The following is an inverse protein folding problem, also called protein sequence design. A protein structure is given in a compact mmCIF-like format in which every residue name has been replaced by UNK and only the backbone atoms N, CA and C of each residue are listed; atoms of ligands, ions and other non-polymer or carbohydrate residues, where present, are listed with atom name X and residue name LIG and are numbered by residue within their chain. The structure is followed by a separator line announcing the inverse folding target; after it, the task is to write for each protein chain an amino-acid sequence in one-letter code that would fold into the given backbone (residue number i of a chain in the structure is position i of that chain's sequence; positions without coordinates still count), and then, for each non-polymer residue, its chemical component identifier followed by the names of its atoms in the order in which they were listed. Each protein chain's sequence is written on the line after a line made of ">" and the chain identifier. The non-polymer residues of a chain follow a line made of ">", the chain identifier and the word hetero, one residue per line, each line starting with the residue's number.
data_IF_365355073993
#
_entry.id   IF_365355073993
#
_cell.length_a   1.000
_cell.length_b   1.000
_cell.length_c   1.000
_cell.angle_alpha   90.00
_cell.angle_beta   90.00
_cell.angle_gamma   90.00
#
_symmetry.space_group_name_H-M   'P 1'
#
loop_
_entity.id
_entity.type
_entity.pdbx_description
1 polymer ?
#
# COMPACT_ATOMS: atom_id res chain seq x y z
N UNK A 1 11.14 -10.45 -3.07
CA UNK A 1 11.40 -9.51 -4.54
C UNK A 1 10.71 -10.71 -5.46
N UNK A 2 11.19 -11.48 -6.18
CA UNK A 2 9.75 -11.62 -7.09
C UNK A 2 8.52 -11.94 -6.59
N UNK A 3 8.21 -12.40 -5.55
CA UNK A 3 6.88 -12.32 -4.98
C UNK A 3 5.65 -10.84 -5.69
N UNK A 4 6.02 -9.42 -4.49
CA UNK A 4 5.75 -8.04 -4.52
C UNK A 4 5.68 -8.08 -6.43
N UNK A 5 6.64 -8.24 -7.28
CA UNK A 5 6.43 -8.06 -8.64
C UNK A 5 5.54 -8.84 -9.25
N UNK A 6 5.54 -9.93 -8.75
CA UNK A 6 4.53 -10.94 -9.05
C UNK A 6 2.90 -10.59 -8.57
N UNK A 7 2.51 -9.99 -7.36
CA UNK A 7 1.33 -9.99 -6.94
C UNK A 7 1.03 -8.77 -7.55
N UNK A 8 1.89 -7.34 -7.89
CA UNK A 8 1.88 -6.47 -8.64
C UNK A 8 0.85 -6.68 -10.50
N UNK A 9 2.09 -7.65 -11.19
CA UNK A 9 1.69 -7.80 -12.70
C UNK A 9 -0.28 -8.64 -12.33
N UNK A 10 -0.16 -10.06 -11.30
CA UNK A 10 -1.46 -10.16 -11.47
C UNK A 10 -2.53 -9.66 -11.00
N UNK A 11 -2.27 -8.37 -10.08
CA UNK A 11 -3.38 -7.63 -9.51
C UNK A 11 -3.95 -6.61 -10.70
N UNK A 12 -2.58 -6.03 -11.40
CA UNK A 12 -3.18 -5.28 -12.63
C UNK A 12 -3.65 -5.52 -13.76
N UNK A 13 -3.61 -7.32 -14.44
CA UNK A 13 -4.02 -7.78 -15.33
C UNK A 13 -5.73 -7.93 -14.95
N UNK A 14 -5.74 -8.56 -13.56
CA UNK A 14 -6.90 -8.70 -12.88
C UNK A 14 -7.96 -7.66 -13.13
N UNK A 15 -7.32 -6.47 -13.10
CA UNK A 15 -7.70 -5.24 -12.84
C UNK A 15 -8.25 -4.51 -14.39
N UNK A 16 -7.38 -4.90 -15.29
CA UNK A 16 -7.65 -4.66 -16.12
C UNK A 16 -8.62 -5.18 -17.20
N UNK A 17 -8.31 -6.50 -16.42
CA UNK A 17 -9.79 -7.80 -17.13
C UNK A 17 -11.05 -6.68 -16.37
N UNK A 18 -10.69 -6.69 -15.37
CA UNK A 18 -12.41 -6.27 -15.24
C UNK A 18 -12.72 -4.81 -15.41
N UNK A 19 -11.87 -4.00 -15.91
CA UNK A 19 -12.51 -2.71 -16.52
C UNK A 19 -12.81 -3.23 -18.44
N UNK A 20 -12.09 -3.48 -18.83
CA UNK A 20 -12.18 -4.55 -20.24
C UNK A 20 -13.36 -4.82 -20.37
N UNK A 21 -13.96 -5.35 -19.78
CA UNK A 21 -14.81 -6.15 -19.62
C UNK A 21 -16.73 -6.05 -18.80
N UNK A 22 -16.67 -4.72 -18.65
CA UNK A 22 -17.38 -3.82 -17.77
C UNK A 22 -18.01 -4.80 -16.19
N UNK A 23 -16.84 -5.37 -15.81
CA UNK A 23 -17.09 -6.10 -14.52
C UNK A 23 -17.40 -5.36 -13.03
N UNK A 24 -16.99 -4.16 -13.15
CA UNK A 24 -17.49 -3.02 -11.93
C UNK A 24 -17.94 -2.35 -12.10
N UNK A 25 -18.77 -1.55 -10.86
CA UNK A 25 -19.54 -0.62 -10.58
C UNK A 25 -18.62 0.99 -11.10
N UNK A 26 -19.64 2.08 -11.56
CA UNK A 26 -18.59 2.92 -11.79
C UNK A 26 -18.12 3.13 -10.37
N UNK A 27 -17.27 3.87 -10.45
CA UNK A 27 -15.93 4.28 -9.01
C UNK A 27 -15.66 3.06 -8.26
N UNK A 28 -16.12 1.85 -8.80
CA UNK A 28 -15.48 0.78 -7.78
C UNK A 28 -14.21 0.63 -7.33
N UNK A 29 -13.12 0.25 -8.40
CA UNK A 29 -11.84 0.56 -7.98
C UNK A 29 -11.29 1.66 -6.88
N UNK A 30 -11.76 3.09 -7.62
CA UNK A 30 -11.52 4.22 -6.64
C UNK A 30 -11.46 3.62 -5.45
N UNK A 31 -13.31 3.62 -4.81
CA UNK A 31 -13.59 3.41 -3.60
C UNK A 31 -12.36 2.06 -2.80
N UNK A 32 -12.26 1.51 -3.47
CA UNK A 32 -11.73 0.14 -3.38
C UNK A 32 -10.19 0.58 -3.00
N UNK A 33 -9.62 1.52 -3.81
CA UNK A 33 -8.17 2.41 -3.54
C UNK A 33 -8.17 3.19 -2.33
N UNK A 34 -9.32 3.54 -2.38
CA UNK A 34 -9.31 4.98 -0.71
C UNK A 34 -9.14 4.20 0.10
N UNK A 35 -10.11 2.91 0.57
CA UNK A 35 -10.12 2.29 1.44
C UNK A 35 -9.12 1.42 1.74
N UNK A 36 -7.71 1.03 1.06
CA UNK A 36 -6.52 1.08 1.16
C UNK A 36 -5.74 1.70 1.62
N UNK A 37 -5.99 3.12 1.08
CA UNK A 37 -5.29 3.90 1.67
C UNK A 37 -5.58 4.87 2.94
N UNK A 38 -6.76 4.60 3.37
CA UNK A 38 -7.21 4.79 4.43
C UNK A 38 -6.26 3.66 5.75
N UNK A 39 -6.66 2.82 5.04
CA UNK A 39 -6.27 1.11 5.82
C UNK A 39 -4.71 1.46 6.20
N UNK A 40 -4.19 1.92 5.65
CA UNK A 40 -2.11 2.47 5.48
C UNK A 40 -2.34 3.10 6.08
N UNK A 41 -2.95 4.25 6.40
CA UNK A 41 -2.77 5.72 7.12
C UNK A 41 -2.78 5.11 8.34
N UNK A 42 -4.05 4.30 8.94
CA UNK A 42 -3.87 4.10 10.51
C UNK A 42 -2.87 3.16 10.81
N UNK A 43 -2.19 2.12 10.05
CA UNK A 43 -1.04 1.74 9.71
C UNK A 43 0.23 2.28 10.31
N UNK A 44 0.24 3.42 9.33
CA UNK A 44 1.47 4.40 9.30
C UNK A 44 1.64 5.16 10.44
N UNK A 45 0.12 6.00 11.02
CA UNK A 45 0.24 6.97 12.07
C UNK A 45 0.38 5.82 13.32
N UNK A 46 0.02 4.27 13.38
CA UNK A 46 0.73 3.42 14.55
C UNK A 46 2.25 3.47 14.74
N UNK A 47 2.74 3.40 13.43
CA UNK A 47 4.00 3.34 13.42
C UNK A 47 4.90 4.64 13.90
N UNK A 48 4.15 6.29 13.64
CA UNK A 48 4.93 7.17 14.32
C UNK A 48 4.66 7.58 15.47
N UNK A 49 3.64 6.74 15.73
CA UNK A 49 3.89 7.15 17.38
C UNK A 49 4.41 5.84 17.98
N UNK A 50 4.52 5.11 17.54
CA UNK A 50 5.90 3.92 18.11
C UNK A 50 7.09 4.69 17.91
N UNK A 51 7.36 4.99 16.86
CA UNK A 51 8.89 5.99 16.93
C UNK A 51 9.34 7.04 17.75
N UNK A 52 7.91 7.73 17.71
CA UNK A 52 7.75 9.13 18.91
C UNK A 52 8.32 9.34 19.99
N UNK A 53 8.34 7.61 20.41
CA UNK A 53 8.63 7.60 22.20
C UNK A 53 9.74 6.83 22.20
N UNK A 54 10.97 6.82 21.08
CA UNK A 54 11.78 6.58 20.78
C UNK A 54 12.82 7.66 21.07
N UNK A 55 14.21 7.99 21.80
CA UNK A 55 15.22 8.92 21.54
C UNK A 55 15.64 8.46 20.64
N UNK A 56 16.56 9.52 19.79
CA UNK A 56 17.99 9.19 19.06
C UNK A 56 17.69 8.16 17.68
N UNK A 57 15.99 7.84 17.34
CA UNK A 57 15.72 6.40 15.99
C UNK A 57 16.77 6.74 15.03
N UNK A 58 17.26 5.92 14.78
CA UNK A 58 18.45 5.78 13.58
C UNK A 58 17.83 5.17 12.68
N UNK A 59 18.53 5.14 11.20
CA UNK A 59 17.90 5.01 9.81
C UNK A 59 17.87 3.88 9.72
N UNK A 60 18.19 2.63 10.47
CA UNK A 60 18.12 1.75 10.21
C UNK A 60 16.67 0.86 11.07
N UNK A 61 16.61 1.98 12.25
CA UNK A 61 15.11 1.45 12.65
C UNK A 61 14.43 1.80 12.04
N UNK A 62 14.24 3.02 11.42
CA UNK A 62 13.22 3.08 10.26
C UNK A 62 12.81 2.37 9.02
N UNK A 63 13.71 2.27 8.65
CA UNK A 63 13.47 1.08 7.60
C UNK A 63 13.29 -0.48 8.60
N UNK A 64 13.47 -0.77 9.44
CA UNK A 64 13.19 -1.49 10.20
C UNK A 64 11.56 -1.71 10.48
N UNK A 65 11.37 -0.61 10.71
CA UNK A 65 9.42 -0.40 11.17
C UNK A 65 8.93 -0.11 9.74
N UNK A 66 9.41 0.20 8.77
CA UNK A 66 8.78 0.52 7.42
C UNK A 66 8.79 -0.91 6.63
N UNK A 67 9.47 -1.77 6.98
CA UNK A 67 9.46 -2.80 6.98
C UNK A 67 8.23 -3.92 7.36
N UNK A 68 8.32 -4.01 8.93
CA UNK A 68 7.35 -4.32 9.64
C UNK A 68 5.86 -3.68 8.84
N UNK A 69 5.70 -2.15 8.91
CA UNK A 69 4.72 -1.64 8.49
C UNK A 69 4.14 -2.53 7.08
N UNK A 70 5.08 -2.95 5.99
CA UNK A 70 4.33 -3.59 5.22
C UNK A 70 4.54 -5.16 4.64
N UNK A 71 4.94 -5.50 6.03
CA UNK A 71 4.72 -7.11 6.43
C UNK A 71 3.39 -7.04 7.05
N UNK A 72 2.49 -6.24 7.87
CA UNK A 72 1.18 -6.29 8.32
C UNK A 72 0.23 -5.83 7.54
N UNK A 73 0.64 -5.05 6.53
CA UNK A 73 -0.15 -4.52 5.37
C UNK A 73 -0.43 -6.26 4.44
N UNK A 74 0.82 -6.59 4.13
CA UNK A 74 0.78 -7.65 3.64
C UNK A 74 0.05 -9.02 3.81
N UNK A 75 -0.52 -8.97 5.28
CA UNK A 75 -1.63 -9.73 5.88
C UNK A 75 -2.80 -9.39 6.28
N UNK A 76 -3.30 -8.56 5.77
CA UNK A 76 -4.46 -7.84 5.98
C UNK A 76 -5.33 -8.84 4.98
N UNK A 77 -7.08 -8.42 5.10
CA UNK A 77 -7.96 -9.22 4.05
C UNK A 77 -8.55 -7.93 3.56
N UNK A 78 -8.08 -7.18 2.74
CA UNK A 78 -9.26 -5.86 2.56
C UNK A 78 -9.57 -6.35 1.20
N UNK A 79 -10.88 -7.16 0.56
CA UNK A 79 -11.56 -7.37 -0.70
C UNK A 79 -11.74 -6.06 -1.21
N UNK A 80 -11.80 -6.25 -2.90
CA UNK A 80 -12.92 -5.12 -3.24
C UNK A 80 -14.40 -5.63 -2.92
N UNK A 81 -14.03 -6.82 -3.12
CA UNK A 81 -15.63 -7.47 -3.23
C UNK A 81 -15.64 -8.71 -2.19
N UNK A 82 -16.66 -9.37 -1.72
CA UNK A 82 -16.82 -10.09 -0.85
C UNK A 82 -15.84 -12.04 -0.83
N UNK A 83 -16.52 -11.72 -2.57
CA UNK A 83 -15.96 -13.12 -3.31
C UNK A 83 -15.11 -13.08 -4.13
N UNK A 84 -14.04 -11.95 -3.98
CA UNK A 84 -12.55 -12.26 -5.01
C UNK A 84 -11.83 -12.27 -3.45
N UNK A 85 -11.42 -13.48 -3.66
CA UNK A 85 -10.83 -14.32 -2.29
C UNK A 85 -9.44 -13.93 -2.75
N UNK A 86 -9.08 -13.84 -3.89
CA UNK A 86 -7.81 -13.46 -4.74
C UNK A 86 -6.66 -12.46 -3.64
N UNK A 87 -5.89 -12.94 -2.59
CA UNK A 87 -5.06 -11.94 -1.85
C UNK A 87 -3.90 -11.08 -2.60
N UNK A 88 -3.43 -11.42 -3.97
CA UNK A 88 -2.83 -10.83 -4.57
C UNK A 88 -3.60 -9.48 -5.10
N UNK A 89 -5.00 -9.70 -5.13
CA UNK A 89 -5.65 -8.27 -5.60
C UNK A 89 -4.86 -7.06 -4.83
N UNK A 90 -5.14 -7.01 -3.31
CA UNK A 90 -5.18 -6.55 -2.30
C UNK A 90 -3.33 -6.17 -2.31
N UNK A 91 -3.25 -6.90 -2.25
CA UNK A 91 -0.85 -7.16 -2.15
C UNK A 91 -0.54 -6.02 -3.32
N UNK A 92 -1.06 -7.02 -4.59
CA UNK A 92 -0.35 -6.12 -6.09
C UNK A 92 -1.28 -4.80 -6.18
N UNK A 93 -2.60 -4.21 -5.15
CA UNK A 93 -3.06 -3.05 -5.35
C UNK A 93 -2.42 -2.21 -4.25
N UNK A 94 -1.63 -2.17 -3.54
CA UNK A 94 -0.88 -1.58 -2.95
C UNK A 94 0.51 -1.34 -3.46
N UNK A 95 1.02 -2.37 -4.29
CA UNK A 95 2.56 -1.77 -4.59
C UNK A 95 1.72 -0.66 -6.17
N UNK A 96 0.62 -0.99 -7.01
CA UNK A 96 -0.01 0.22 -7.73
C UNK A 96 0.16 1.35 -7.04
N UNK A 97 -0.68 1.43 -5.76
CA UNK A 97 -0.67 2.59 -5.00
C UNK A 97 0.47 3.38 -4.53
N UNK A 98 1.72 2.32 -4.26
CA UNK A 98 3.16 3.03 -3.96
C UNK A 98 4.03 3.25 -5.61
N UNK A 99 3.84 3.01 -6.65
CA UNK A 99 3.67 3.40 -7.68
C UNK A 99 3.43 4.78 -8.07
N UNK A 100 2.01 4.77 -7.86
CA UNK A 100 1.55 6.29 -7.79
C UNK A 100 1.87 7.32 -6.42
N UNK A 101 2.55 6.72 -5.94
CA UNK A 101 3.22 7.48 -4.72
C UNK A 101 2.18 8.29 -3.84
N UNK A 102 1.00 7.49 -3.62
CA UNK A 102 0.11 7.47 -2.57
C UNK A 102 0.26 7.29 -1.47
N UNK A 103 1.26 5.68 -1.53
CA UNK A 103 1.41 5.07 0.16
C UNK A 103 3.09 5.00 -0.31
N UNK A 104 3.54 5.22 0.97
CA UNK A 104 4.77 4.57 0.85
C UNK A 104 5.14 3.30 2.46
N UNK A 105 6.15 3.09 2.73
CA UNK A 105 6.48 2.44 3.16
C UNK A 105 7.76 2.82 5.06
N UNK A 106 8.13 4.03 4.38
CA UNK A 106 9.49 4.31 5.48
C UNK A 106 8.70 5.84 6.19
N UNK A 107 8.87 5.65 7.40
CA UNK A 107 8.53 6.93 8.11
C UNK A 107 8.59 8.38 7.61
N UNK A 108 8.99 8.61 6.98
CA UNK A 108 10.57 10.16 6.28
C UNK A 108 9.31 9.95 5.23
N UNK A 109 8.39 8.97 4.44
CA UNK A 109 7.64 8.62 3.05
C UNK A 109 7.62 10.55 2.87
N UNK A 110 6.66 11.07 3.26
CA UNK A 110 6.25 12.25 2.76
C UNK A 110 7.37 13.28 2.27
N UNK A 111 8.05 13.67 3.62
CA UNK A 111 9.03 14.33 3.77
C UNK A 111 10.29 14.26 2.47
N UNK A 112 10.90 12.55 2.28
CA UNK A 112 11.29 12.56 0.83
C UNK A 112 10.53 12.73 -0.27
N UNK A 113 9.37 12.60 -0.33
CA UNK A 113 8.48 12.69 -1.49
C UNK A 113 8.44 14.04 -1.65
N UNK A 114 8.32 15.02 -0.62
CA UNK A 114 8.09 16.71 -0.84
C UNK A 114 9.58 17.03 -1.55
N UNK A 115 10.98 16.04 -1.28
CA UNK A 115 12.02 16.39 -1.62
C UNK A 115 12.57 16.23 -3.20
N UNK A 116 11.35 15.01 -3.62
CA UNK A 116 11.89 14.56 -5.05
C UNK A 116 10.91 15.84 -5.88
N UNK A 117 9.82 15.82 -5.10
CA UNK A 117 9.09 16.59 -6.09
C UNK A 117 8.99 18.90 -6.05
N UNK A 118 9.90 18.43 -4.84
CA UNK A 118 10.43 20.51 -5.19
C UNK A 118 11.87 20.53 -5.72
N UNK A 119 11.90 20.21 -6.57
CA UNK A 119 13.73 20.80 -6.92
C UNK A 119 14.06 22.24 -6.45
#
# INVERSE_FOLDING_TARGET
>A
MQTALRDYYRAFNQRANWVRNDLLYVNELEKYEQRLIDEWEHAFAAMEDDLSECIGVTEEEKIKEGRRLFSDIEKKDIRIRPKCQEAFVMRGSYHMLANQLKVGWHIDFYDRLKQLLNM
#
